data_IF_520779070518
#
_entry.id   IF_520779070518
#
_cell.length_a   1.000
_cell.length_b   1.000
_cell.length_c   1.000
_cell.angle_alpha   90.00
_cell.angle_beta   90.00
_cell.angle_gamma   90.00
#
_symmetry.space_group_name_H-M   'P 1'
#
loop_
_entity.id
_entity.type
_entity.pdbx_description
1 polymer ?
#
# COMPACT_ATOMS: atom_id res chain seq x y z
N UNK A 1 0.24 11.21 24.39
CA UNK A 1 1.53 10.64 25.07
C UNK A 1 1.90 9.42 23.90
N UNK A 2 0.45 9.24 22.64
CA UNK A 2 1.66 8.45 21.52
C UNK A 2 2.49 9.44 20.34
N UNK A 3 1.66 10.80 20.23
CA UNK A 3 2.41 11.44 19.60
C UNK A 3 4.38 11.86 20.04
N UNK A 4 4.55 12.14 21.61
CA UNK A 4 5.42 12.30 22.01
C UNK A 4 6.86 10.93 22.07
N UNK A 5 5.76 9.83 22.70
CA UNK A 5 6.88 8.56 22.26
C UNK A 5 7.01 8.01 20.78
N UNK A 6 6.15 8.72 19.68
CA UNK A 6 6.66 8.70 18.46
C UNK A 6 7.66 9.47 18.16
N UNK A 7 7.64 10.64 18.63
CA UNK A 7 8.74 12.08 18.20
C UNK A 7 10.46 11.31 19.07
N UNK A 8 9.69 11.13 20.07
CA UNK A 8 11.47 10.00 20.44
C UNK A 8 11.82 9.35 19.80
N UNK A 9 11.23 8.02 19.27
CA UNK A 9 11.81 7.17 18.53
C UNK A 9 12.48 7.69 17.57
N UNK A 10 11.58 8.51 16.49
CA UNK A 10 11.86 9.36 15.60
C UNK A 10 13.58 9.90 15.56
N UNK A 11 13.31 10.30 16.57
CA UNK A 11 14.55 11.26 16.55
C UNK A 11 15.57 10.27 17.44
N UNK A 12 15.53 9.35 17.98
CA UNK A 12 16.45 8.32 18.61
C UNK A 12 16.91 7.45 17.17
N UNK A 13 16.35 6.99 16.46
CA UNK A 13 16.37 6.16 15.29
C UNK A 13 16.84 7.46 13.87
N UNK A 14 17.06 8.55 14.05
CA UNK A 14 17.36 9.24 13.17
C UNK A 14 18.22 9.03 11.73
N UNK A 15 19.19 8.59 11.60
CA UNK A 15 20.35 8.08 11.37
C UNK A 15 19.25 6.88 10.67
N UNK A 16 19.72 5.18 11.53
CA UNK A 16 18.67 4.64 10.25
C UNK A 16 17.40 4.97 9.49
N UNK A 17 16.46 5.61 9.77
CA UNK A 17 15.54 6.08 9.20
C UNK A 17 15.98 6.45 7.89
N UNK A 18 17.03 7.47 7.94
CA UNK A 18 18.00 8.21 7.04
C UNK A 18 18.46 7.56 5.63
N UNK A 19 19.45 6.54 6.56
CA UNK A 19 20.17 5.12 5.48
C UNK A 19 19.18 4.69 4.93
N UNK A 20 17.94 4.09 5.37
CA UNK A 20 16.89 3.04 5.06
C UNK A 20 16.31 4.32 3.91
N UNK A 21 15.99 5.48 3.61
CA UNK A 21 15.31 6.35 2.72
C UNK A 21 16.54 5.99 1.92
N UNK A 22 17.71 6.66 1.78
CA UNK A 22 18.50 6.55 1.11
C UNK A 22 18.65 4.94 0.22
N UNK A 23 18.77 4.17 0.57
CA UNK A 23 18.97 2.78 -0.08
C UNK A 23 17.47 2.61 -0.34
N UNK A 24 16.40 3.37 -0.34
CA UNK A 24 14.53 3.56 -0.96
C UNK A 24 14.89 4.14 -2.16
N UNK A 25 15.52 5.14 -1.89
CA UNK A 25 15.71 6.46 -3.38
C UNK A 25 15.39 5.43 -5.00
N UNK A 26 14.37 6.27 -5.30
CA UNK A 26 14.10 5.74 -6.86
C UNK A 26 12.92 5.04 -6.97
N UNK A 27 13.03 3.92 -5.94
CA UNK A 27 11.87 3.01 -6.22
C UNK A 27 11.01 3.17 -6.70
N UNK A 28 10.05 4.79 -5.78
CA UNK A 28 8.80 5.31 -6.68
C UNK A 28 8.86 5.37 -7.80
N UNK A 29 9.92 6.52 -8.57
CA UNK A 29 9.97 6.79 -9.81
C UNK A 29 10.17 5.10 -11.05
N UNK A 30 10.59 4.34 -10.23
CA UNK A 30 11.00 3.18 -10.69
C UNK A 30 9.80 2.41 -10.99
N UNK A 31 9.24 1.93 -10.09
CA UNK A 31 7.38 1.57 -9.71
C UNK A 31 6.48 1.87 -10.57
N UNK A 32 7.08 3.38 -10.98
CA UNK A 32 5.56 4.10 -11.70
C UNK A 32 5.78 4.33 -13.01
N UNK A 33 7.15 3.85 -13.37
CA UNK A 33 7.75 4.01 -15.11
C UNK A 33 6.90 4.10 -16.22
N UNK A 34 6.24 2.26 -15.95
CA UNK A 34 5.57 1.63 -16.70
C UNK A 34 4.06 2.36 -16.66
N UNK A 35 3.85 2.84 -15.78
CA UNK A 35 2.06 3.65 -16.04
C UNK A 35 2.39 4.79 -16.00
N UNK A 36 3.78 5.63 -16.31
CA UNK A 36 3.71 6.94 -16.62
C UNK A 36 4.48 7.54 -17.49
N UNK A 37 5.16 6.52 -18.02
CA UNK A 37 5.80 6.83 -19.72
C UNK A 37 5.61 5.75 -20.68
N UNK A 38 4.36 4.25 -20.56
CA UNK A 38 4.23 3.95 -21.63
C UNK A 38 5.14 2.34 -21.74
N UNK A 39 6.36 2.65 -21.35
CA UNK A 39 7.28 1.91 -21.61
C UNK A 39 7.25 1.06 -20.56
N UNK A 40 7.79 -0.46 -20.90
CA UNK A 40 7.94 -1.65 -20.12
C UNK A 40 9.09 -1.63 -19.24
N UNK A 41 8.93 -2.25 -17.87
CA UNK A 41 10.53 -2.20 -17.59
C UNK A 41 11.38 -3.17 -18.39
N UNK A 42 12.46 -3.00 -18.51
CA UNK A 42 13.49 -3.38 -18.90
C UNK A 42 14.29 -5.03 -17.62
N UNK A 43 14.68 -6.05 -17.88
CA UNK A 43 14.67 -6.97 -17.46
C UNK A 43 15.62 -6.42 -15.81
N UNK A 44 16.58 -5.62 -16.28
CA UNK A 44 17.41 -5.04 -15.09
C UNK A 44 16.42 -4.22 -14.28
N UNK A 45 15.80 -3.44 -14.61
CA UNK A 45 14.83 -2.79 -14.00
C UNK A 45 13.96 -3.67 -13.05
N UNK A 46 13.23 -4.96 -13.35
CA UNK A 46 12.29 -5.89 -12.56
C UNK A 46 13.59 -6.16 -11.57
N UNK A 47 14.87 -6.53 -11.66
CA UNK A 47 15.36 -7.28 -10.97
C UNK A 47 15.39 -5.96 -9.22
N UNK A 48 15.71 -4.69 -9.91
CA UNK A 48 15.97 -3.88 -9.11
C UNK A 48 14.88 -3.64 -8.22
N UNK A 49 13.60 -3.86 -8.95
CA UNK A 49 12.45 -3.64 -8.46
C UNK A 49 12.09 -4.80 -7.20
N UNK A 50 12.55 -5.63 -7.87
CA UNK A 50 12.66 -7.32 -6.94
C UNK A 50 13.52 -6.99 -5.61
N UNK A 51 14.46 -6.16 -5.82
CA UNK A 51 15.20 -6.07 -4.43
C UNK A 51 14.63 -4.86 -3.35
N UNK A 52 14.18 -4.01 -3.95
CA UNK A 52 13.18 -3.25 -3.40
C UNK A 52 12.51 -3.65 -2.52
N UNK A 53 11.56 -4.65 -2.98
CA UNK A 53 10.39 -5.25 -2.29
C UNK A 53 11.17 -6.41 -2.00
N UNK A 54 12.03 -6.84 -1.45
CA UNK A 54 12.49 -8.19 -0.97
C UNK A 54 12.95 -7.39 0.29
N UNK A 55 14.02 -6.21 -0.32
CA UNK A 55 14.32 -5.03 1.43
C UNK A 55 12.54 -4.65 2.28
N UNK A 56 11.79 -3.93 1.72
CA UNK A 56 10.43 -3.98 2.12
C UNK A 56 10.30 -4.22 2.72
N UNK A 57 10.11 -6.08 2.50
CA UNK A 57 9.85 -7.27 2.98
C UNK A 57 9.93 -8.06 4.34
N UNK A 58 11.38 -7.46 4.81
CA UNK A 58 11.99 -7.27 5.89
C UNK A 58 11.31 -6.90 7.40
N UNK A 59 10.58 -5.71 6.98
CA UNK A 59 9.28 -5.02 7.62
C UNK A 59 7.88 -5.40 7.54
N UNK A 60 7.40 -6.51 6.74
CA UNK A 60 5.87 -7.18 6.80
C UNK A 60 5.89 -8.09 8.12
N UNK A 61 6.75 -8.70 8.87
CA UNK A 61 6.31 -9.62 9.84
C UNK A 61 5.86 -8.85 11.37
N UNK A 62 6.59 -7.58 11.72
CA UNK A 62 6.34 -6.92 12.73
C UNK A 62 5.27 -6.25 12.06
N UNK A 63 4.48 -5.58 11.07
CA UNK A 63 3.25 -5.28 10.82
C UNK A 63 2.14 -5.72 10.55
N UNK A 64 2.39 -7.63 9.93
CA UNK A 64 1.62 -8.65 9.94
C UNK A 64 0.80 -8.86 11.66
N UNK A 65 1.74 -8.67 13.16
CA UNK A 65 1.55 -8.65 13.82
C UNK A 65 0.54 -7.84 14.33
N UNK A 66 0.85 -6.74 14.13
CA UNK A 66 0.53 -5.40 14.66
C UNK A 66 -1.12 -5.03 13.70
N UNK A 67 -1.45 -5.69 12.19
CA UNK A 67 -2.45 -5.36 11.83
C UNK A 67 -2.92 -6.65 11.85
N UNK A 68 -3.02 -7.87 12.21
CA UNK A 68 -3.47 -9.02 12.14
C UNK A 68 -4.98 -8.98 13.66
N UNK A 69 -4.64 -8.59 14.57
CA UNK A 69 -5.68 -8.17 15.90
C UNK A 69 -6.38 -6.57 15.26
N UNK A 70 -5.77 -6.01 14.54
CA UNK A 70 -6.74 -4.96 14.47
C UNK A 70 -7.57 -4.68 12.95
N UNK A 71 -6.76 -5.39 12.28
CA UNK A 71 -7.32 -5.70 10.68
C UNK A 71 -8.55 -6.42 10.54
N UNK A 72 -8.25 -7.56 10.74
CA UNK A 72 -9.59 -8.53 10.97
C UNK A 72 -10.88 -7.73 11.46
N UNK A 73 -10.65 -7.36 12.41
CA UNK A 73 -11.71 -6.23 13.17
C UNK A 73 -12.51 -5.00 11.73
N UNK A 74 -11.49 -4.58 11.02
CA UNK A 74 -12.00 -3.62 10.21
C UNK A 74 -12.02 -3.99 8.84
N UNK A 75 -12.26 -5.86 8.66
CA UNK A 75 -12.71 -6.68 7.52
C UNK A 75 -14.55 -6.24 7.38
N UNK A 76 -14.93 -6.52 8.43
CA UNK A 76 -16.82 -6.41 8.56
C UNK A 76 -16.79 -4.75 7.73
N UNK A 77 -15.90 -3.55 8.23
CA UNK A 77 -16.22 -2.69 8.25
C UNK A 77 -15.79 -2.03 6.44
N UNK A 78 -15.05 -2.59 5.96
CA UNK A 78 -14.57 -3.05 4.38
C UNK A 78 -15.60 -3.23 3.94
N UNK A 79 -15.98 -4.46 4.14
CA UNK A 79 -17.16 -4.98 3.37
C UNK A 79 -18.36 -4.42 3.33
N UNK A 80 -18.94 -3.86 3.80
CA UNK A 80 -20.27 -2.68 4.16
C UNK A 80 -19.86 -1.36 2.82
N UNK A 81 -18.64 -1.16 2.60
CA UNK A 81 -18.28 -0.17 2.27
C UNK A 81 -18.52 -0.78 1.27
N UNK A 82 -17.73 -1.39 0.94
CA UNK A 82 -17.56 -2.12 -0.23
C UNK A 82 -19.27 -2.71 -1.31
N UNK A 83 -19.52 -3.18 -0.60
CA UNK A 83 -21.57 -3.46 -0.55
C UNK A 83 -22.15 -2.46 -0.73
N UNK A 84 -22.18 -1.30 -0.58
CA UNK A 84 -22.72 0.04 -0.81
C UNK A 84 -22.40 0.22 -1.65
N UNK A 85 -20.88 0.07 -2.35
CA UNK A 85 -20.47 0.99 -4.03
C UNK A 85 -21.33 -0.35 -4.84
N UNK A 86 -21.42 -2.03 -4.55
CA UNK A 86 -21.68 -2.14 -5.29
C UNK A 86 -23.63 -2.29 -5.40
N UNK A 87 -24.39 -1.76 -4.73
CA UNK A 87 -25.84 -1.17 -4.77
C UNK A 87 -25.85 -0.15 -5.46
N UNK A 88 -24.83 0.73 -5.71
CA UNK A 88 -25.28 2.01 -6.55
C UNK A 88 -24.87 1.33 -8.03
N UNK A 89 -24.25 0.45 -8.19
CA UNK A 89 -24.42 -0.34 -9.82
C UNK A 89 -25.16 -0.98 -10.30
N UNK A 90 -26.55 -1.66 -9.41
CA UNK A 90 -27.62 -2.28 -10.03
C UNK A 90 -28.71 -1.43 -10.62
N UNK A 91 -28.37 -1.47 -11.97
CA UNK A 91 -29.22 -1.05 -12.89
C UNK A 91 -30.24 -0.45 -12.49
N UNK A 92 -31.35 0.54 -12.31
CA UNK A 92 -32.54 0.13 -12.67
C UNK A 92 -33.46 -0.26 -13.38
N UNK A 93 -33.22 -1.56 -13.36
CA UNK A 93 -34.22 -2.96 -14.02
C UNK A 93 -35.14 -2.18 -14.19
N UNK A 94 -36.55 -1.56 -13.28
CA UNK A 94 -37.74 -1.07 -13.83
C UNK A 94 -37.96 -0.21 -14.50
N UNK A 95 -36.89 0.54 -15.41
CA UNK A 95 -36.75 1.89 -16.14
C UNK A 95 -36.33 1.08 -17.63
N UNK A 96 -36.40 -0.49 -17.71
CA UNK A 96 -36.70 -0.99 -18.96
C UNK A 96 -37.68 -1.06 -19.68
N UNK A 97 -38.27 -0.54 -20.63
CA UNK A 97 -39.97 -0.81 -20.76
C UNK A 97 -39.61 -2.19 -21.85
N UNK A 98 -41.19 -2.81 -21.27
CA UNK A 98 -41.23 -4.36 -21.75
C UNK A 98 -41.23 -3.80 -23.25
N UNK A 99 -41.10 -4.68 -24.18
CA UNK A 99 -40.93 -4.95 -25.67
C UNK A 99 -41.26 -6.30 -26.09
#
# INVERSE_FOLDING_TARGET
MLKFFLKRQILKNKTLIFHEAQQMQGFLFLLFKERNTESKWTREEKEQIKAYLKRLSAYVPVIILFILPGGSLMLPILAEILDRRKQRRIPDISSVPAN
#
